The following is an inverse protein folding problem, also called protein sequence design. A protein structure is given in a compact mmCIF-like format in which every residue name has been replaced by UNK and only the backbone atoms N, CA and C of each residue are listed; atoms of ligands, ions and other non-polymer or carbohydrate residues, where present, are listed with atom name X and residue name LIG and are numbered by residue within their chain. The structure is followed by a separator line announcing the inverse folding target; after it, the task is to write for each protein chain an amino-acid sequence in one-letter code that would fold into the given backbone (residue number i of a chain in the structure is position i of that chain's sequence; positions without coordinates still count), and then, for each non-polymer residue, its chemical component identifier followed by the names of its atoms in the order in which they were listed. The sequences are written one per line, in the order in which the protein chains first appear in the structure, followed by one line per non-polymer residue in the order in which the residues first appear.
data_IF_548689589410
#
_entry.id   IF_548689589410
#
_cell.length_a   1.000
_cell.length_b   1.000
_cell.length_c   1.000
_cell.angle_alpha   90.00
_cell.angle_beta   90.00
_cell.angle_gamma   90.00
#
_symmetry.space_group_name_H-M   'P 1'
#
loop_
_entity.id
_entity.type
_entity.pdbx_description
1 polymer ?
#
# COMPACT_ATOMS: atom_id res chain seq x y z
N UNK A 1 3.94 -12.38 -6.89
CA UNK A 1 3.39 -12.22 -7.92
C UNK A 1 3.18 -10.72 -8.85
N UNK A 2 3.61 -10.59 -10.25
CA UNK A 2 2.97 -8.81 -10.34
C UNK A 2 1.78 -8.78 -10.83
N UNK A 3 1.32 -8.10 -10.11
CA UNK A 3 -0.59 -7.73 -10.41
C UNK A 3 -0.48 -6.80 -11.37
N UNK A 4 0.45 -5.85 -12.02
CA UNK A 4 0.28 -4.98 -13.12
C UNK A 4 -0.21 -5.09 -14.08
N UNK A 5 -0.75 -6.67 -14.63
CA UNK A 5 -1.71 -6.73 -16.03
C UNK A 5 -2.93 -6.96 -15.27
N UNK A 6 -3.29 -7.09 -14.46
CA UNK A 6 -4.62 -7.72 -13.45
C UNK A 6 -5.32 -6.42 -13.19
N UNK A 7 -4.55 -4.97 -12.65
CA UNK A 7 -4.44 -3.72 -11.83
C UNK A 7 -5.12 -3.24 -13.65
N UNK A 8 -4.04 -3.40 -14.78
CA UNK A 8 -4.54 -2.58 -16.13
C UNK A 8 -5.73 -2.60 -16.33
N UNK A 9 -5.98 -4.35 -16.41
CA UNK A 9 -7.61 -4.81 -16.77
C UNK A 9 -8.41 -3.82 -16.11
N UNK A 10 -8.25 -4.08 -14.76
CA UNK A 10 -9.32 -3.49 -13.77
C UNK A 10 -9.48 -1.91 -13.74
N UNK A 11 -8.61 -1.19 -14.04
CA UNK A 11 -8.31 0.22 -14.26
C UNK A 11 -9.51 0.89 -14.54
N UNK A 12 -10.11 0.63 -15.42
CA UNK A 12 -11.82 1.64 -15.95
C UNK A 12 -12.60 1.23 -14.43
N UNK A 13 -12.93 0.33 -13.56
CA UNK A 13 -13.37 -0.20 -12.68
C UNK A 13 -12.44 0.45 -11.05
N UNK A 14 -11.49 0.63 -11.03
CA UNK A 14 -10.73 1.23 -9.65
C UNK A 14 -11.61 2.61 -9.24
N UNK A 15 -12.22 2.26 -8.15
CA UNK A 15 -12.73 3.32 -7.27
C UNK A 15 -11.93 3.80 -6.09
N UNK A 16 -11.51 2.59 -5.67
CA UNK A 16 -10.65 3.04 -4.58
C UNK A 16 -9.57 2.00 -3.98
N UNK A 17 -8.25 2.21 -3.94
CA UNK A 17 -7.27 1.58 -3.58
C UNK A 17 -7.21 1.16 -2.19
N UNK A 18 -6.91 0.41 -1.24
CA UNK A 18 -6.57 0.14 0.27
C UNK A 18 -5.30 -0.55 0.04
N UNK A 19 -4.79 -0.16 1.13
CA UNK A 19 -3.03 -0.56 1.19
C UNK A 19 -2.93 -0.80 2.88
N UNK A 20 -1.84 -1.76 2.94
CA UNK A 20 -1.16 -2.04 4.23
C UNK A 20 -0.09 -3.06 4.38
N UNK A 21 1.13 -3.50 5.30
CA UNK A 21 2.04 -3.76 5.37
C UNK A 21 1.53 -5.46 5.28
N UNK A 22 2.09 -6.12 4.99
CA UNK A 22 2.10 -7.51 4.54
C UNK A 22 3.56 -8.85 4.27
N UNK A 23 3.48 -9.73 5.09
CA UNK A 23 3.63 -10.87 4.62
C UNK A 23 3.50 -11.60 3.69
N UNK A 24 4.17 -12.45 2.68
CA UNK A 24 3.77 -13.02 2.00
C UNK A 24 2.22 -14.32 2.26
N UNK A 25 2.98 -14.69 3.30
CA UNK A 25 1.76 -16.21 4.47
C UNK A 25 2.10 -16.08 5.88
N UNK A 26 1.31 -16.66 6.72
CA UNK A 26 1.04 -16.61 8.03
C UNK A 26 -0.33 -16.14 7.89
N UNK A 27 -0.99 -15.93 9.12
CA UNK A 27 -2.26 -15.50 9.99
C UNK A 27 -2.57 -13.88 9.68
N UNK A 28 -3.25 -13.89 10.25
CA UNK A 28 -3.91 -12.07 10.11
C UNK A 28 -3.19 -10.82 10.60
N UNK A 29 -2.27 -11.35 11.63
CA UNK A 29 -1.52 -10.38 11.98
C UNK A 29 0.12 -10.00 11.31
N UNK A 30 0.25 -11.30 10.09
CA UNK A 30 1.00 -11.33 9.10
C UNK A 30 0.27 -11.05 8.27
N UNK A 31 -0.50 -10.83 7.98
CA UNK A 31 -1.66 -10.56 6.54
C UNK A 31 -1.91 -8.62 6.27
N UNK A 32 -2.19 -8.40 7.57
CA UNK A 32 -2.30 -7.10 7.68
C UNK A 32 -1.52 -6.45 8.76
N UNK A 33 -0.27 -5.56 8.62
CA UNK A 33 0.31 -5.04 9.24
C UNK A 33 0.32 -3.52 8.99
N UNK A 34 1.07 -2.80 10.28
CA UNK A 34 1.32 -1.27 9.67
C UNK A 34 2.16 -0.97 8.47
N UNK A 35 1.77 0.38 7.46
CA UNK A 35 2.73 -0.11 6.33
C UNK A 35 4.27 0.56 6.96
N UNK A 36 5.09 -0.06 5.83
CA UNK A 36 6.71 -0.18 6.31
C UNK A 36 7.08 -1.41 6.81
N UNK A 37 5.84 -2.38 6.96
CA UNK A 37 6.00 -3.98 7.63
C UNK A 37 5.72 -5.18 6.40
N UNK A 38 6.55 -5.67 6.45
CA UNK A 38 6.51 -7.43 5.47
C UNK A 38 7.03 -7.06 4.45
N UNK A 39 7.17 -8.46 4.01
CA UNK A 39 7.98 -9.03 2.57
C UNK A 39 7.17 -8.17 1.77
N UNK A 40 5.77 -7.62 1.37
CA UNK A 40 5.21 -7.08 0.31
C UNK A 40 5.79 -5.58 0.06
N UNK A 41 6.20 -5.67 -1.52
CA UNK A 41 6.50 -4.55 -2.26
C UNK A 41 5.37 -3.13 -2.41
N UNK A 42 4.91 -2.81 -1.47
CA UNK A 42 3.62 -1.85 -1.38
C UNK A 42 4.61 -0.67 -2.07
N UNK A 43 5.37 -0.45 -2.15
CA UNK A 43 6.28 0.96 -2.70
C UNK A 43 6.08 0.65 -4.51
N UNK A 44 6.17 -0.95 -4.66
CA UNK A 44 6.32 -1.38 -6.38
C UNK A 44 4.81 -1.44 -6.87
N UNK A 45 3.59 -1.30 -5.32
CA UNK A 45 2.55 -1.39 -5.90
C UNK A 45 2.15 0.12 -6.58
N UNK A 46 2.25 1.07 -5.83
CA UNK A 46 2.04 1.94 -5.65
C UNK A 46 2.70 2.74 -7.21
N UNK A 47 3.52 2.53 -7.34
CA UNK A 47 4.77 3.16 -8.69
C UNK A 47 3.45 2.59 -9.82
N UNK A 48 3.40 0.87 -9.33
CA UNK A 48 2.89 0.38 -11.10
C UNK A 48 1.11 1.25 -11.02
N UNK A 49 0.59 1.43 -9.93
CA UNK A 49 -0.80 2.21 -10.08
C UNK A 49 -0.53 3.64 -10.42
N UNK A 50 0.58 4.62 -10.35
CA UNK A 50 1.05 5.71 -10.85
C UNK A 50 0.60 5.75 -12.56
N UNK A 51 2.08 4.27 -13.05
CA UNK A 51 2.35 4.37 -14.51
C UNK A 51 1.16 3.53 -15.03
N UNK A 52 -0.20 3.25 -14.24
CA UNK A 52 -1.19 3.01 -15.44
C UNK A 52 -2.25 4.24 -14.86
N UNK A 53 -1.82 5.20 -14.88
CA UNK A 53 -2.47 6.47 -14.92
C UNK A 53 -3.97 6.48 -13.67
N UNK A 54 -3.12 5.93 -12.71
CA UNK A 54 -4.47 5.82 -11.58
C UNK A 54 -4.23 7.06 -10.89
N UNK A 55 -5.72 7.62 -10.57
CA UNK A 55 -6.04 8.83 -9.58
C UNK A 55 -6.43 9.17 -8.48
N UNK A 56 -7.24 7.83 -8.49
CA UNK A 56 -8.45 7.66 -7.34
C UNK A 56 -7.61 7.60 -5.84
N UNK A 57 -8.67 7.85 -4.85
CA UNK A 57 -8.39 7.58 -3.46
C UNK A 57 -7.46 6.34 -2.69
N UNK A 58 -6.12 6.56 -1.92
CA UNK A 58 -5.36 5.46 -1.44
C UNK A 58 -5.84 5.41 -0.06
N UNK A 59 -6.15 4.43 0.81
CA UNK A 59 -6.51 4.46 2.22
C UNK A 59 -5.77 3.19 2.60
N UNK A 60 -5.33 3.62 4.03
CA UNK A 60 -4.69 2.27 4.91
C UNK A 60 -5.83 0.92 5.48
N UNK A 61 -5.82 -0.30 5.44
CA UNK A 61 -6.33 -0.93 6.07
C UNK A 61 -5.96 -1.29 7.49
N UNK A 62 -6.34 -0.88 8.28
CA UNK A 62 -5.72 -1.11 9.64
C UNK A 62 -6.43 -2.47 10.27
N UNK A 63 -7.42 -2.84 9.71
CA UNK A 63 -7.85 -4.22 10.32
C UNK A 63 -7.26 -5.08 11.25
N UNK A 64 -7.53 -5.33 12.19
CA UNK A 64 -7.37 -6.45 13.26
C UNK A 64 -5.85 -5.98 13.97
N UNK A 65 -5.14 -4.83 13.57
CA UNK A 65 -3.67 -4.93 13.93
C UNK A 65 -3.56 -4.30 15.39
N UNK A 66 -3.07 -5.40 16.15
CA UNK A 66 -3.03 -4.89 17.89
C UNK A 66 -2.01 -3.80 18.18
N UNK A 67 -1.71 -3.28 19.18
CA UNK A 67 -1.01 -2.26 19.61
C UNK A 67 -1.70 -1.58 20.45
N UNK A 68 -0.81 -0.40 20.41
CA UNK A 68 -1.41 1.50 20.45
C UNK A 68 -1.74 1.85 19.32
N UNK A 69 -2.66 2.64 18.95
CA UNK A 69 -3.17 2.86 17.94
C UNK A 69 -2.44 4.15 17.54
N UNK A 70 -1.58 5.04 18.36
CA UNK A 70 -1.14 5.96 17.93
C UNK A 70 0.46 5.81 17.45
N UNK A 71 0.89 4.83 18.03
CA UNK A 71 2.15 3.91 17.56
C UNK A 71 2.11 3.68 16.45
N UNK A 72 1.40 2.76 15.95
CA UNK A 72 0.46 2.23 14.55
C UNK A 72 0.37 3.27 13.23
N UNK A 73 -0.68 4.37 13.90
CA UNK A 73 -0.93 5.71 12.96
C UNK A 73 0.53 5.92 12.35
N UNK A 74 1.53 6.49 13.60
CA UNK A 74 3.01 7.09 13.60
C UNK A 74 3.68 6.48 12.26
N UNK A 75 3.77 5.27 12.50
CA UNK A 75 4.72 4.47 11.93
C UNK A 75 4.20 4.38 10.48
N UNK A 76 3.08 3.79 10.39
CA UNK A 76 2.04 4.02 8.64
C UNK A 76 2.19 5.30 8.32
N UNK A 77 2.05 6.14 8.84
CA UNK A 77 2.53 7.56 8.43
C UNK A 77 3.57 8.20 7.88
N UNK A 78 4.79 6.95 8.59
CA UNK A 78 5.99 7.55 8.02
C UNK A 78 6.66 6.84 7.29
N UNK A 79 5.89 5.95 6.96
CA UNK A 79 5.88 4.71 5.75
C UNK A 79 5.36 5.57 4.35
N UNK A 80 3.68 5.74 4.42
CA UNK A 80 3.62 6.67 3.68
C UNK A 80 4.40 8.27 3.02
N UNK A 81 4.55 9.07 3.90
CA UNK A 81 5.16 9.90 3.44
C UNK A 81 6.69 9.40 2.77
N UNK A 82 6.94 8.44 2.85
CA UNK A 82 8.21 7.84 2.40
C UNK A 82 7.94 7.63 0.95
N UNK A 83 7.40 7.53 0.95
CA UNK A 83 6.54 6.50 -0.24
C UNK A 83 6.27 8.02 -1.41
N UNK A 84 5.71 8.63 -0.83
CA UNK A 84 4.26 9.68 -1.34
C UNK A 84 6.23 10.88 -1.72
N UNK A 85 7.31 11.11 -0.88
CA UNK A 85 7.77 11.58 -1.41
C UNK A 85 8.91 10.86 -2.44
N UNK A 86 9.08 9.64 -2.32
CA UNK A 86 10.18 8.92 -3.53
C UNK A 86 9.44 8.83 -4.38
N UNK A 87 7.92 8.80 -5.03
CA UNK A 87 6.81 8.54 -6.11
C UNK A 87 7.19 9.92 -6.69
N UNK A 88 7.16 10.84 -6.11
CA UNK A 88 7.18 12.84 -6.48
C UNK A 88 8.43 12.97 -6.72
N UNK A 89 9.28 12.39 -6.25
CA UNK A 89 10.91 12.84 -7.38
C UNK A 89 11.44 11.76 -8.35
N UNK A 90 10.52 10.86 -8.48
CA UNK A 90 10.68 9.98 -9.16
C UNK A 90 9.64 10.36 -10.72
N UNK A 91 9.31 11.33 -10.50
CA UNK A 91 8.31 12.34 -12.01
C UNK A 91 7.30 11.30 -12.17
N UNK A 92 6.48 11.50 -13.12
CA UNK A 92 5.65 10.87 -13.21
C UNK A 92 6.00 9.34 -14.52
#
# INVERSE_FOLDING_TARGET
RDPEKVLKLARPHLMLVTINGADFEGEWDRLIQPLGRGEFDVYGLLRTLRRMGYDGPIGFQGYGIKGDVRDNLKETMKAWRAYSDRLTKEGP
#
